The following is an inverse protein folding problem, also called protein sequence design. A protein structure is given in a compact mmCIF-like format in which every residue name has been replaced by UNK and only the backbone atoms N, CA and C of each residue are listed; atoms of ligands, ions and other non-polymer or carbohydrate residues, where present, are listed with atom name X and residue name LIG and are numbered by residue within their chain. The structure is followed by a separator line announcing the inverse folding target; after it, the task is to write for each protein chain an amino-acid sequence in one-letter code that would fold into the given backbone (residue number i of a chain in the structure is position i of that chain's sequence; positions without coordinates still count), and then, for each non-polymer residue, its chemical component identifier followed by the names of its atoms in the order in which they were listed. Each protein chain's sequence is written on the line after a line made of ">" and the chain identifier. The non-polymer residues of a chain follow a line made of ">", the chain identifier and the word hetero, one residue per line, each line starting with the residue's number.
data_IF_892370132100
#
_entry.id   IF_892370132100
#
_cell.length_a   1.000
_cell.length_b   1.000
_cell.length_c   1.000
_cell.angle_alpha   90.00
_cell.angle_beta   90.00
_cell.angle_gamma   90.00
#
_symmetry.space_group_name_H-M   'P 1'
#
loop_
_entity.id
_entity.type
_entity.pdbx_description
1 polymer ?
#
# COMPACT_ATOMS: atom_id res chain seq x y z
N UNK A 1 -21.15 -70.00 36.60
CA UNK A 1 -19.60 -70.89 36.91
C UNK A 1 -19.01 -70.30 37.88
N UNK A 2 -18.49 -70.73 38.81
CA UNK A 2 -18.16 -69.87 40.20
C UNK A 2 -16.79 -69.33 39.56
N UNK A 3 -16.77 -68.01 39.95
CA UNK A 3 -14.93 -67.83 39.99
C UNK A 3 -14.36 -68.25 41.36
N UNK A 4 -13.43 -68.55 41.79
CA UNK A 4 -12.62 -69.05 42.67
C UNK A 4 -11.18 -68.09 42.30
N UNK A 5 -11.42 -67.14 43.26
CA UNK A 5 -10.11 -66.23 43.53
C UNK A 5 -9.74 -67.38 44.20
N UNK A 6 -7.90 -67.93 43.69
CA UNK A 6 -7.00 -68.31 44.90
C UNK A 6 -6.26 -67.14 45.00
N UNK A 7 -6.72 -67.07 46.56
CA UNK A 7 -5.73 -66.32 47.50
C UNK A 7 -4.57 -67.24 47.71
N UNK A 8 -3.17 -66.39 47.12
CA UNK A 8 -2.37 -67.43 47.64
C UNK A 8 -1.98 -67.06 48.43
N UNK A 9 -1.72 -67.27 49.71
CA UNK A 9 -1.60 -67.23 51.33
C UNK A 9 0.30 -67.59 51.10
N UNK A 10 0.84 -66.77 50.97
CA UNK A 10 2.54 -66.60 51.47
C UNK A 10 2.02 -66.50 53.20
N UNK A 11 2.57 -67.84 53.87
CA UNK A 11 2.85 -67.80 55.35
C UNK A 11 4.44 -68.71 55.57
N UNK A 12 5.27 -68.07 55.96
CA UNK A 12 6.78 -68.58 55.81
C UNK A 12 8.25 -67.54 55.54
N UNK A 13 9.30 -68.00 56.07
CA UNK A 13 10.35 -67.37 55.66
C UNK A 13 11.12 -67.71 54.52
N UNK A 14 11.21 -66.68 54.19
CA UNK A 14 11.60 -66.35 52.38
C UNK A 14 13.14 -67.07 52.01
N UNK A 15 13.79 -67.48 52.60
CA UNK A 15 14.58 -67.59 52.87
C UNK A 15 15.48 -68.92 51.55
N UNK A 16 14.64 -69.84 51.13
CA UNK A 16 14.65 -70.18 49.94
C UNK A 16 14.42 -70.03 48.77
N UNK A 17 14.80 -70.14 48.00
CA UNK A 17 14.50 -69.60 46.42
C UNK A 17 13.37 -70.13 45.89
N UNK A 18 12.31 -69.06 45.53
CA UNK A 18 11.02 -69.47 45.51
C UNK A 18 11.40 -70.14 44.08
N UNK A 19 10.74 -71.57 43.44
CA UNK A 19 10.43 -72.07 42.38
C UNK A 19 9.00 -71.20 41.58
N UNK A 20 9.80 -70.54 40.56
CA UNK A 20 8.79 -69.84 39.58
C UNK A 20 8.30 -71.62 38.29
N UNK A 21 7.36 -71.28 38.25
CA UNK A 21 6.56 -71.84 37.50
C UNK A 21 7.07 -71.62 36.10
N UNK A 22 7.07 -72.53 35.42
CA UNK A 22 7.52 -71.84 34.00
C UNK A 22 6.49 -71.30 32.86
N UNK A 23 4.98 -70.93 33.85
CA UNK A 23 3.97 -70.63 32.74
C UNK A 23 4.16 -68.97 33.19
N UNK A 24 4.82 -68.94 34.84
CA UNK A 24 4.72 -67.29 35.22
C UNK A 24 5.99 -66.97 34.20
N UNK A 25 6.97 -67.42 33.89
CA UNK A 25 7.99 -66.65 33.36
C UNK A 25 7.61 -65.87 31.50
N UNK A 26 6.61 -67.83 31.02
CA UNK A 26 6.51 -67.54 29.80
C UNK A 26 5.39 -65.93 29.70
N UNK A 27 4.73 -66.38 30.35
CA UNK A 27 3.37 -65.13 30.10
C UNK A 27 3.69 -63.80 30.88
N UNK A 28 5.37 -63.37 31.73
CA UNK A 28 5.48 -62.16 31.58
C UNK A 28 6.59 -61.73 30.88
N UNK A 29 7.36 -62.52 30.37
CA UNK A 29 8.39 -62.24 28.91
C UNK A 29 7.47 -61.00 28.27
N UNK A 30 6.53 -62.10 27.23
CA UNK A 30 5.80 -61.06 26.25
C UNK A 30 5.47 -60.44 26.56
N UNK A 31 5.05 -60.18 27.73
CA UNK A 31 4.22 -59.08 28.47
C UNK A 31 4.87 -57.56 28.56
N UNK A 32 6.13 -57.77 29.34
CA UNK A 32 7.16 -57.15 29.14
C UNK A 32 7.88 -56.54 28.23
N UNK A 33 7.95 -57.66 27.16
CA UNK A 33 8.95 -56.88 25.31
C UNK A 33 7.96 -55.90 24.50
N UNK A 34 6.54 -56.62 24.69
CA UNK A 34 5.38 -55.58 24.31
C UNK A 34 5.62 -54.61 24.68
N UNK A 35 5.60 -54.21 26.40
CA UNK A 35 5.44 -52.48 27.00
C UNK A 35 6.73 -52.15 26.11
N UNK A 36 7.68 -52.73 26.22
CA UNK A 36 8.70 -52.04 25.90
C UNK A 36 9.39 -51.63 24.83
N UNK A 37 8.59 -52.52 23.68
CA UNK A 37 8.51 -51.92 22.32
C UNK A 37 7.65 -50.75 22.14
N UNK A 38 6.99 -50.95 22.39
CA UNK A 38 5.71 -49.64 22.66
C UNK A 38 6.26 -48.43 23.15
N UNK A 39 7.25 -48.85 24.25
CA UNK A 39 7.59 -47.51 24.87
C UNK A 39 8.68 -47.00 23.89
N UNK A 40 9.47 -48.04 22.97
CA UNK A 40 10.93 -47.60 22.36
C UNK A 40 9.82 -46.83 21.14
N UNK A 41 9.04 -47.01 20.60
CA UNK A 41 8.59 -46.40 19.12
C UNK A 41 7.07 -45.37 19.82
N UNK A 42 7.37 -45.00 21.04
CA UNK A 42 6.59 -43.67 21.68
C UNK A 42 8.13 -42.92 21.63
N UNK A 43 9.25 -43.12 22.27
CA UNK A 43 10.15 -42.31 22.09
C UNK A 43 10.74 -42.11 20.96
N UNK A 44 10.59 -42.98 19.91
CA UNK A 44 11.06 -42.78 18.86
C UNK A 44 10.18 -41.59 18.13
N UNK A 45 8.98 -41.73 18.34
CA UNK A 45 8.13 -40.71 17.61
C UNK A 45 8.06 -39.17 18.06
N UNK A 46 8.45 -39.73 19.23
CA UNK A 46 8.65 -38.02 20.16
C UNK A 46 9.59 -37.27 19.69
N UNK A 47 10.80 -37.88 19.56
CA UNK A 47 12.14 -37.52 18.64
C UNK A 47 12.15 -36.75 17.36
N UNK A 48 11.39 -37.85 16.83
CA UNK A 48 11.06 -37.42 15.40
C UNK A 48 10.13 -35.97 15.51
N UNK A 49 9.31 -36.05 16.42
CA UNK A 49 8.51 -34.36 16.32
C UNK A 49 9.35 -33.43 17.07
N UNK A 50 10.44 -33.46 17.72
CA UNK A 50 11.30 -32.42 18.31
C UNK A 50 12.41 -32.32 17.31
N UNK A 51 12.94 -33.23 16.33
CA UNK A 51 13.84 -33.12 15.55
C UNK A 51 13.07 -31.91 14.39
N UNK A 52 11.64 -32.26 13.91
CA UNK A 52 11.09 -31.73 13.13
C UNK A 52 10.54 -29.75 13.65
N UNK A 53 10.09 -29.90 15.01
CA UNK A 53 10.09 -28.81 15.46
C UNK A 53 11.26 -27.66 15.62
N UNK A 54 12.37 -28.15 15.74
CA UNK A 54 13.56 -27.74 15.75
C UNK A 54 14.18 -26.98 14.36
N UNK A 55 13.74 -28.08 13.32
CA UNK A 55 14.19 -27.12 12.12
C UNK A 55 12.96 -26.10 11.77
N UNK A 56 11.47 -26.54 12.48
CA UNK A 56 10.72 -25.64 11.68
C UNK A 56 10.90 -24.07 12.71
N UNK A 57 11.15 -23.77 13.97
CA UNK A 57 12.01 -22.87 14.78
C UNK A 57 13.42 -22.26 14.08
N UNK A 58 14.24 -22.95 13.06
CA UNK A 58 14.84 -22.86 12.10
C UNK A 58 14.44 -21.56 11.31
N UNK A 59 14.05 -22.39 10.66
CA UNK A 59 12.99 -21.87 9.66
C UNK A 59 12.18 -20.56 9.65
N UNK A 60 11.21 -20.46 10.74
CA UNK A 60 10.50 -19.35 11.02
C UNK A 60 11.69 -18.45 11.83
N UNK A 61 12.72 -18.24 12.33
CA UNK A 61 13.77 -17.71 12.46
C UNK A 61 14.53 -17.01 11.53
N UNK A 62 14.91 -17.77 10.10
CA UNK A 62 15.53 -17.25 9.23
C UNK A 62 14.61 -16.36 8.25
N UNK A 63 13.30 -16.52 8.18
CA UNK A 63 11.77 -15.80 7.56
C UNK A 63 11.68 -15.00 8.51
N UNK A 64 11.39 -14.63 9.94
CA UNK A 64 11.31 -13.27 10.30
C UNK A 64 12.68 -12.20 10.02
N UNK A 65 14.30 -12.92 10.19
CA UNK A 65 15.02 -12.13 9.60
C UNK A 65 15.04 -11.48 8.30
N UNK A 66 14.96 -12.37 7.35
CA UNK A 66 14.01 -11.56 6.09
C UNK A 66 12.84 -11.06 6.13
N UNK A 67 12.21 -10.72 6.48
CA UNK A 67 11.09 -9.77 6.47
C UNK A 67 11.72 -8.49 7.37
N UNK A 68 12.60 -8.77 8.62
CA UNK A 68 12.94 -7.70 9.15
C UNK A 68 14.25 -6.96 8.19
N UNK A 69 14.80 -7.52 7.77
CA UNK A 69 15.61 -6.89 6.27
C UNK A 69 15.16 -6.17 5.20
N UNK A 70 13.96 -6.73 4.79
CA UNK A 70 12.96 -6.54 3.08
C UNK A 70 12.28 -4.92 4.54
N UNK A 71 11.51 -5.30 5.54
CA UNK A 71 11.21 -4.39 5.86
C UNK A 71 11.91 -2.62 6.06
N UNK A 72 13.11 -3.19 6.06
CA UNK A 72 14.51 -1.76 6.09
C UNK A 72 14.42 -1.33 4.44
N UNK A 73 14.21 -2.22 3.68
CA UNK A 73 14.42 -1.75 2.33
C UNK A 73 13.21 -1.13 1.62
N UNK A 74 12.29 -1.45 2.35
CA UNK A 74 10.51 -1.31 2.08
C UNK A 74 10.31 0.39 2.54
N UNK A 75 11.19 0.69 3.99
CA UNK A 75 11.19 1.83 4.23
C UNK A 75 11.71 2.85 3.71
N UNK A 76 13.18 2.31 3.15
CA UNK A 76 13.88 3.27 2.53
C UNK A 76 13.14 3.67 1.09
N UNK A 77 12.68 2.81 0.54
CA UNK A 77 12.17 3.05 -0.39
C UNK A 77 10.82 4.02 -0.63
N UNK A 78 9.93 4.31 0.43
CA UNK A 78 9.30 5.33 0.77
C UNK A 78 9.60 6.25 0.86
N UNK A 79 10.48 6.34 1.62
CA UNK A 79 11.10 7.59 2.01
C UNK A 79 12.49 8.25 0.63
N UNK A 80 12.31 7.26 -0.40
CA UNK A 80 13.22 8.02 -1.73
C UNK A 80 12.13 7.94 -2.55
N UNK A 81 10.90 7.57 -2.82
CA UNK A 81 9.84 8.14 -3.18
C UNK A 81 9.36 9.21 -2.85
N UNK A 82 9.00 9.57 -1.46
CA UNK A 82 9.06 10.94 -0.78
C UNK A 82 9.88 12.32 -1.11
N UNK A 83 11.19 11.92 -1.50
CA UNK A 83 12.09 12.86 -1.24
C UNK A 83 11.74 13.04 -2.81
N UNK A 84 11.60 12.45 -4.21
CA UNK A 84 11.69 12.08 -5.13
C UNK A 84 10.42 13.29 -5.68
N UNK A 85 9.27 13.00 -5.17
CA UNK A 85 8.04 13.97 -5.51
C UNK A 85 8.78 15.06 -4.63
N UNK A 86 8.99 15.42 -3.52
CA UNK A 86 9.39 16.84 -3.01
C UNK A 86 10.42 17.82 -4.43
N UNK A 87 11.36 16.57 -4.78
CA UNK A 87 12.42 17.65 -5.46
C UNK A 87 11.05 17.70 -7.31
N UNK A 88 10.71 17.02 -7.23
CA UNK A 88 9.89 17.31 -8.70
C UNK A 88 9.29 18.54 -8.55
N UNK A 89 8.55 18.46 -7.18
CA UNK A 89 7.83 20.09 -6.98
C UNK A 89 8.12 21.36 -7.11
N UNK A 90 10.02 20.72 -6.02
CA UNK A 90 10.55 21.88 -6.22
C UNK A 90 10.60 22.18 -7.17
N UNK A 91 11.08 21.54 -7.93
CA UNK A 91 11.85 22.30 -9.44
C UNK A 91 10.36 22.62 -10.48
N UNK A 92 9.29 22.18 -10.03
CA UNK A 92 7.80 22.76 -10.91
C UNK A 92 8.05 24.32 -10.18
N UNK A 93 8.46 24.01 -8.56
CA UNK A 93 7.97 25.41 -8.47
C UNK A 93 9.16 26.92 -9.06
N UNK A 94 10.24 25.94 -8.74
CA UNK A 94 11.55 26.86 -9.34
C UNK A 94 10.98 27.32 -10.83
N UNK A 95 10.72 26.28 -11.94
CA UNK A 95 10.19 26.49 -13.02
C UNK A 95 9.10 27.73 -13.10
N UNK A 96 7.88 27.52 -12.80
CA UNK A 96 6.93 28.82 -12.02
C UNK A 96 7.52 29.82 -11.66
N UNK A 97 8.56 29.90 -10.23
CA UNK A 97 8.92 31.29 -10.12
C UNK A 97 9.79 31.96 -11.70
N UNK A 98 10.53 31.11 -12.66
CA UNK A 98 11.41 31.67 -13.42
C UNK A 98 10.42 32.13 -14.56
N UNK A 99 9.75 31.20 -14.75
CA UNK A 99 8.52 31.86 -16.03
C UNK A 99 7.65 32.96 -15.73
N UNK A 100 7.17 33.29 -14.47
CA UNK A 100 6.58 34.23 -13.87
C UNK A 100 7.43 35.50 -13.73
N UNK A 101 8.88 35.61 -13.33
CA UNK A 101 9.89 36.43 -13.40
C UNK A 101 9.93 37.20 -15.17
N UNK A 102 10.26 35.71 -16.24
CA UNK A 102 10.31 36.23 -17.35
C UNK A 102 8.93 37.29 -18.20
N UNK A 103 7.79 36.52 -17.38
CA UNK A 103 6.39 37.20 -17.96
C UNK A 103 6.47 38.44 -17.42
N UNK A 104 6.90 38.46 -15.94
CA UNK A 104 7.32 40.10 -15.23
C UNK A 104 8.23 40.82 -15.98
N UNK A 105 9.32 40.37 -16.52
CA UNK A 105 10.06 41.23 -17.45
C UNK A 105 9.84 41.32 -18.66
N UNK A 106 9.27 40.72 -19.46
CA UNK A 106 8.43 40.78 -20.81
C UNK A 106 7.23 41.96 -20.44
N UNK A 107 6.46 42.09 -19.26
CA UNK A 107 4.97 43.26 -19.25
C UNK A 107 5.92 44.17 -19.30
N UNK A 108 7.20 44.53 -17.96
CA UNK A 108 7.95 45.74 -17.98
C UNK A 108 8.25 46.33 -19.54
N UNK A 109 9.08 45.11 -20.52
CA UNK A 109 8.99 45.96 -21.50
C UNK A 109 8.21 46.27 -22.51
N UNK A 110 6.72 46.10 -22.84
CA UNK A 110 5.63 46.19 -23.31
C UNK A 110 5.07 47.96 -22.29
N UNK A 111 5.62 47.85 -21.46
CA UNK A 111 5.04 48.84 -20.67
C UNK A 111 5.90 50.08 -20.78
N UNK A 112 7.02 49.82 -21.38
CA UNK A 112 8.05 50.52 -22.50
C UNK A 112 7.15 51.81 -23.40
N UNK A 113 6.50 52.54 -23.13
CA UNK A 113 5.74 53.53 -24.22
C UNK A 113 6.10 53.88 -25.90
N UNK A 114 7.77 53.38 -25.78
CA UNK A 114 8.29 53.25 -26.90
C UNK A 114 8.30 52.14 -27.91
N UNK A 115 8.40 51.40 -27.34
CA UNK A 115 8.32 49.65 -27.83
C UNK A 115 6.98 49.46 -28.22
N UNK A 116 5.71 50.26 -27.31
CA UNK A 116 4.62 50.05 -28.25
C UNK A 116 4.24 51.11 -29.15
N UNK A 117 4.84 52.33 -29.12
CA UNK A 117 4.58 53.30 -30.72
C UNK A 117 5.15 52.89 -31.26
N UNK A 118 6.49 51.97 -31.34
CA UNK A 118 7.30 51.70 -32.32
C UNK A 118 6.45 50.70 -33.37
N UNK A 119 6.07 49.35 -32.45
CA UNK A 119 4.81 48.47 -33.12
C UNK A 119 3.67 49.31 -33.71
N UNK A 120 3.10 50.20 -33.09
CA UNK A 120 1.86 51.13 -33.99
C UNK A 120 1.81 51.90 -34.87
N UNK A 121 3.59 52.51 -35.15
CA UNK A 121 3.60 53.01 -36.17
C UNK A 121 4.38 51.72 -37.23
N UNK A 122 5.14 51.42 -36.94
CA UNK A 122 6.05 50.99 -38.07
C UNK A 122 5.38 49.95 -38.44
N UNK A 123 4.47 48.78 -37.39
CA UNK A 123 4.24 47.46 -37.78
C UNK A 123 2.57 47.74 -38.37
N UNK A 124 1.62 48.46 -37.44
CA UNK A 124 0.54 48.40 -37.75
C UNK A 124 -0.11 50.18 -38.40
N UNK A 125 0.66 50.58 -38.83
CA UNK A 125 1.03 52.05 -39.85
C UNK A 125 -0.42 53.17 -38.90
N UNK A 126 0.13 53.10 -37.79
CA UNK A 126 -1.02 54.33 -36.52
C UNK A 126 -0.19 55.30 -36.87
N UNK A 127 -1.04 56.12 -37.23
CA UNK A 127 -0.51 57.62 -37.15
C UNK A 127 -0.97 57.90 -35.73
N UNK A 128 -0.73 58.85 -34.87
CA UNK A 128 -0.19 59.93 -34.17
C UNK A 128 -1.64 60.72 -35.03
N UNK A 129 -2.89 60.82 -34.07
CA UNK A 129 -3.80 61.35 -34.95
C UNK A 129 -3.38 63.09 -34.27
N UNK A 130 -3.77 63.96 -35.76
CA UNK A 130 -3.72 65.08 -35.14
C UNK A 130 -4.76 65.87 -34.21
N UNK A 131 -5.17 66.84 -33.76
CA UNK A 131 -5.98 67.63 -33.44
C UNK A 131 -7.07 68.05 -34.62
N UNK A 132 -6.61 68.15 -35.75
CA UNK A 132 -7.73 68.21 -36.80
C UNK A 132 -8.49 67.10 -37.50
N UNK A 133 -7.94 65.73 -36.35
CA UNK A 133 -8.26 64.31 -37.38
C UNK A 133 -9.04 63.68 -36.62
N UNK A 134 -9.61 64.12 -35.09
CA UNK A 134 -10.36 63.48 -34.33
C UNK A 134 -12.11 63.89 -34.67
N UNK A 135 -12.76 62.42 -34.50
CA UNK A 135 -14.30 62.73 -34.40
C UNK A 135 -14.47 62.51 -32.82
N UNK A 136 -15.04 63.27 -32.34
CA UNK A 136 -15.83 63.44 -31.44
C UNK A 136 -17.17 62.57 -31.80
N UNK A 137 -17.63 61.86 -31.24
CA UNK A 137 -18.54 60.96 -31.46
C UNK A 137 -18.93 61.07 -29.34
N UNK A 138 -20.58 61.35 -29.70
CA UNK A 138 -21.08 61.52 -28.43
C UNK A 138 -22.57 60.71 -28.57
N UNK A 139 -21.57 59.64 -26.79
CA UNK A 139 -22.41 58.28 -26.65
C UNK A 139 -23.30 58.69 -25.66
N UNK A 140 -23.74 59.44 -25.72
CA UNK A 140 -25.23 60.13 -24.81
C UNK A 140 -26.45 59.40 -25.03
N UNK A 141 -26.27 59.38 -26.37
CA UNK A 141 -27.40 58.74 -26.80
C UNK A 141 -26.89 57.33 -27.36
N UNK A 142 -27.98 55.88 -26.96
CA UNK A 142 -27.87 54.62 -27.37
C UNK A 142 -28.33 54.69 -29.10
N UNK A 143 -27.30 54.28 -29.73
CA UNK A 143 -27.22 54.34 -31.00
C UNK A 143 -27.56 52.76 -31.46
N UNK A 144 -27.72 51.79 -31.28
CA UNK A 144 -27.88 50.30 -31.00
C UNK A 144 -29.44 49.93 -31.01
N UNK A 145 -29.92 49.42 -31.83
CA UNK A 145 -30.96 48.72 -31.68
C UNK A 145 -30.92 47.73 -30.53
N UNK A 146 -31.77 47.53 -29.34
CA UNK A 146 -31.77 46.65 -28.73
C UNK A 146 -32.30 45.37 -29.89
N UNK A 147 -31.58 44.18 -30.06
CA UNK A 147 -32.17 42.81 -30.36
C UNK A 147 -33.07 42.55 -29.82
N UNK A 148 -34.46 42.65 -29.46
CA UNK A 148 -35.23 41.99 -28.85
C UNK A 148 -35.62 40.61 -29.21
N UNK A 149 -35.33 40.11 -30.70
CA UNK A 149 -35.74 39.22 -31.10
C UNK A 149 -35.01 37.73 -31.07
N UNK A 150 -33.92 37.69 -29.95
CA UNK A 150 -33.53 36.21 -30.05
C UNK A 150 -33.06 35.69 -28.59
N UNK A 151 -34.34 36.38 -27.61
CA UNK A 151 -34.08 35.68 -26.01
C UNK A 151 -35.58 34.81 -25.69
N UNK A 152 -35.59 33.93 -27.25
CA UNK A 152 -37.01 33.12 -26.49
C UNK A 152 -37.01 31.77 -27.41
N UNK A 153 -35.61 31.15 -27.85
CA UNK A 153 -35.84 30.07 -28.52
C UNK A 153 -34.72 28.85 -27.81
N UNK A 154 -33.74 29.31 -26.95
CA UNK A 154 -32.68 28.52 -26.34
C UNK A 154 -33.31 27.54 -24.94
N UNK A 155 -34.33 28.01 -24.71
CA UNK A 155 -34.63 27.22 -23.22
C UNK A 155 -35.28 25.89 -23.08
N UNK A 156 -35.98 25.41 -23.86
CA UNK A 156 -36.97 24.34 -24.02
C UNK A 156 -36.37 22.89 -24.45
N UNK A 157 -34.86 22.56 -24.81
CA UNK A 157 -35.05 21.57 -25.33
C UNK A 157 -33.83 20.52 -24.57
N UNK A 158 -33.62 20.80 -23.22
CA UNK A 158 -32.97 19.76 -22.30
C UNK A 158 -33.80 19.13 -21.14
N UNK A 159 -34.70 19.93 -20.93
CA UNK A 159 -35.71 19.27 -19.65
C UNK A 159 -36.49 18.21 -20.29
N UNK A 160 -37.60 18.73 -21.18
CA UNK A 160 -38.21 17.68 -21.85
C UNK A 160 -37.76 16.19 -22.34
N UNK A 161 -36.48 16.28 -22.61
CA UNK A 161 -35.58 14.92 -22.98
C UNK A 161 -35.04 13.93 -21.71
N UNK A 162 -35.53 13.97 -20.75
CA UNK A 162 -34.84 13.40 -19.83
C UNK A 162 -36.60 13.07 -18.32
N UNK A 163 -37.50 13.57 -18.96
CA UNK A 163 -39.03 12.88 -18.53
C UNK A 163 -39.66 12.39 -19.33
N UNK A 164 -39.52 12.24 -20.37
CA UNK A 164 -39.81 10.48 -21.40
C UNK A 164 -39.22 9.45 -21.06
#
# INVERSE_FOLDING_TARGET
>A
MLVTERETLIKGNTALNPQRTEEEIIIKKPVKEEKDNKEELLKRKLEKELRLKERATVLLTILFTFIMGFSVVFGYSRVYQLQQSYNESYNALLEMKKNNENLRIQLVKFNDEQLVRDKAVNTLNMIKPNEKSYIKVDFSKSYFEPDLDKANEEGKSFISSLLD
#
